data_IF_259490225834
#
_entry.id   IF_259490225834
#
_cell.length_a   1.000
_cell.length_b   1.000
_cell.length_c   1.000
_cell.angle_alpha   90.00
_cell.angle_beta   90.00
_cell.angle_gamma   90.00
#
_symmetry.space_group_name_H-M   'P 1'
#
loop_
_entity.id
_entity.type
_entity.pdbx_description
1 polymer ?
#
# COMPACT_ATOMS: atom_id res chain seq x y z
N UNK A 1 -35.32 -15.11 64.80
CA UNK A 1 -36.56 -14.84 64.87
C UNK A 1 -36.93 -12.84 64.64
N UNK A 2 -37.19 -12.91 63.36
CA UNK A 2 -37.54 -11.50 63.27
C UNK A 2 -36.75 -10.03 63.03
N UNK A 3 -36.04 -9.86 61.85
CA UNK A 3 -37.27 -9.22 60.65
C UNK A 3 -37.32 -7.83 61.28
N UNK A 4 -36.90 -6.95 60.58
CA UNK A 4 -38.26 -5.87 59.92
C UNK A 4 -37.59 -4.40 59.05
N UNK A 5 -37.47 -4.53 57.27
CA UNK A 5 -37.88 -3.27 57.42
C UNK A 5 -37.20 -1.81 57.44
N UNK A 6 -35.60 -1.65 56.84
CA UNK A 6 -35.83 0.21 56.54
C UNK A 6 -36.41 0.45 55.25
N UNK A 7 -37.41 1.06 54.65
CA UNK A 7 -37.32 1.85 53.46
C UNK A 7 -37.61 3.20 53.46
N UNK A 8 -37.00 3.69 52.66
CA UNK A 8 -37.07 4.55 52.40
C UNK A 8 -36.97 6.07 52.59
N UNK A 9 -36.55 7.18 52.11
CA UNK A 9 -36.83 8.58 51.68
C UNK A 9 -35.78 9.74 51.02
N UNK A 10 -35.47 8.65 49.83
CA UNK A 10 -35.82 10.07 48.58
C UNK A 10 -35.90 11.42 49.28
N UNK A 11 -34.92 12.04 48.96
CA UNK A 11 -34.59 13.86 48.90
C UNK A 11 -34.33 14.24 47.48
N UNK A 12 -35.55 15.02 46.73
CA UNK A 12 -36.01 15.66 45.35
C UNK A 12 -35.62 17.17 46.28
N UNK A 13 -34.29 17.47 45.19
CA UNK A 13 -33.86 19.15 45.27
C UNK A 13 -34.29 19.63 43.86
N UNK A 14 -35.28 20.15 43.11
CA UNK A 14 -35.38 20.53 42.13
C UNK A 14 -35.40 22.51 42.31
N UNK A 15 -34.50 23.07 41.58
CA UNK A 15 -34.90 24.52 41.09
C UNK A 15 -35.10 25.47 41.80
N UNK A 16 -35.14 26.61 40.92
CA UNK A 16 -35.23 27.29 40.05
C UNK A 16 -34.22 28.59 39.41
N UNK A 17 -35.00 29.06 38.49
CA UNK A 17 -34.39 30.84 38.30
C UNK A 17 -32.92 30.90 37.12
N UNK A 18 -33.02 30.86 36.48
CA UNK A 18 -33.89 31.55 35.38
C UNK A 18 -32.85 32.81 35.24
N UNK A 19 -32.72 33.68 33.92
CA UNK A 19 -32.53 34.60 32.63
C UNK A 19 -31.51 34.76 31.74
N UNK A 20 -31.86 34.41 30.70
CA UNK A 20 -32.22 35.15 29.52
C UNK A 20 -31.23 36.28 29.50
N UNK A 21 -30.67 36.64 27.99
CA UNK A 21 -31.33 36.91 26.71
C UNK A 21 -30.15 36.99 26.11
N UNK A 22 -30.25 37.63 24.64
CA UNK A 22 -29.33 37.06 23.42
C UNK A 22 -28.37 38.22 22.25
N UNK A 23 -28.26 37.88 21.52
CA UNK A 23 -28.35 38.43 19.91
C UNK A 23 -27.29 39.42 20.04
N UNK A 24 -27.26 39.71 18.60
CA UNK A 24 -26.36 40.41 17.29
C UNK A 24 -24.72 39.61 17.19
N UNK A 25 -24.53 39.00 16.14
CA UNK A 25 -24.95 39.84 14.71
C UNK A 25 -24.62 39.12 13.35
N UNK A 26 -25.46 38.30 12.84
CA UNK A 26 -25.13 38.31 11.40
C UNK A 26 -24.91 39.87 10.59
N UNK A 27 -23.41 39.48 9.47
CA UNK A 27 -23.23 40.59 8.67
C UNK A 27 -22.37 40.01 7.50
N UNK A 28 -23.07 39.85 6.38
CA UNK A 28 -22.56 40.29 5.36
C UNK A 28 -21.20 39.48 4.55
N UNK A 29 -21.43 38.46 3.36
CA UNK A 29 -21.10 38.51 2.20
C UNK A 29 -20.46 40.26 1.82
N UNK A 30 -19.24 39.65 1.74
CA UNK A 30 -18.69 41.07 0.38
C UNK A 30 -17.69 40.51 -0.48
N UNK A 31 -18.15 40.02 -2.19
CA UNK A 31 -17.19 39.71 -3.02
C UNK A 31 -15.84 40.82 -2.90
N UNK A 32 -14.49 40.02 -3.21
CA UNK A 32 -13.82 40.72 -4.28
C UNK A 32 -13.30 39.68 -5.40
N UNK A 33 -13.84 39.82 -6.29
CA UNK A 33 -12.90 39.26 -7.32
C UNK A 33 -12.13 40.08 -7.52
N UNK A 34 -10.78 40.34 -7.80
CA UNK A 34 -9.83 40.90 -8.35
C UNK A 34 -8.80 40.44 -9.33
N UNK A 35 -8.72 41.21 -10.40
CA UNK A 35 -8.13 41.40 -11.75
C UNK A 35 -6.91 41.89 -11.32
N UNK A 36 -6.02 41.35 -12.25
CA UNK A 36 -5.21 41.80 -12.96
C UNK A 36 -3.58 41.98 -12.66
N UNK A 37 -2.58 42.25 -13.79
CA UNK A 37 -1.46 42.32 -14.05
C UNK A 37 -0.47 41.28 -13.80
N UNK A 38 -0.01 40.35 -14.50
CA UNK A 38 0.77 40.90 -15.76
C UNK A 38 2.20 40.67 -16.09
N UNK A 39 3.06 39.29 -16.12
CA UNK A 39 4.07 39.72 -16.96
C UNK A 39 4.42 38.42 -17.49
N UNK A 40 3.44 38.32 -18.61
CA UNK A 40 4.64 37.82 -20.09
C UNK A 40 6.15 37.95 -20.39
N UNK A 41 6.66 37.38 -20.00
CA UNK A 41 7.82 37.93 -20.69
C UNK A 41 8.09 36.83 -22.01
N UNK A 42 7.59 37.08 -22.93
CA UNK A 42 7.73 37.09 -24.94
C UNK A 42 9.39 37.94 -25.15
N UNK A 43 10.33 37.27 -25.13
CA UNK A 43 11.20 37.99 -25.86
C UNK A 43 11.02 37.69 -27.32
N UNK A 44 10.68 38.39 -28.20
CA UNK A 44 10.08 38.91 -29.20
C UNK A 44 11.67 40.11 -29.67
N UNK A 45 12.46 39.21 -30.63
CA UNK A 45 13.54 40.32 -31.43
C UNK A 45 12.79 40.62 -32.45
N UNK A 46 13.27 41.73 -32.65
CA UNK A 46 12.28 42.37 -34.56
C UNK A 46 13.59 42.00 -35.49
N UNK A 47 12.44 42.11 -36.47
CA UNK A 47 13.77 41.58 -37.90
C UNK A 47 14.20 43.02 -38.37
N UNK A 48 15.32 42.74 -39.07
CA UNK A 48 16.21 44.18 -40.06
C UNK A 48 15.44 44.04 -41.29
N UNK A 49 14.94 45.06 -41.86
CA UNK A 49 14.75 45.11 -43.41
C UNK A 49 15.50 44.50 -44.38
N UNK A 50 14.52 44.58 -45.50
CA UNK A 50 15.25 43.92 -47.03
C UNK A 50 15.72 45.16 -47.60
N UNK A 51 16.64 44.94 -48.37
CA UNK A 51 17.19 45.71 -49.61
C UNK A 51 17.52 44.72 -50.73
N UNK A 52 16.66 45.49 -51.74
CA UNK A 52 16.26 44.98 -53.02
C UNK A 52 17.79 45.12 -53.46
N UNK A 53 18.82 44.29 -54.11
CA UNK A 53 19.10 43.93 -55.35
C UNK A 53 19.37 43.06 -56.18
N UNK A 54 18.61 43.26 -57.65
CA UNK A 54 18.46 41.63 -58.45
C UNK A 54 19.97 41.30 -58.58
N UNK A 55 19.91 40.03 -58.95
CA UNK A 55 20.80 39.72 -60.34
C UNK A 55 19.85 38.38 -60.61
N UNK A 56 20.42 37.99 -61.82
CA UNK A 56 19.59 36.76 -62.70
C UNK A 56 20.83 35.86 -62.49
N UNK A 57 20.78 34.59 -62.09
CA UNK A 57 21.36 33.38 -61.95
C UNK A 57 21.08 32.46 -61.62
N UNK A 58 20.12 31.28 -62.98
CA UNK A 58 20.25 30.32 -62.62
C UNK A 58 20.76 29.35 -62.09
N UNK A 59 20.07 29.01 -60.87
CA UNK A 59 21.09 27.07 -60.44
C UNK A 59 19.34 26.60 -60.05
N UNK A 60 19.31 25.49 -60.27
CA UNK A 60 18.53 24.28 -59.78
C UNK A 60 19.19 23.72 -58.77
N UNK A 61 18.58 23.76 -57.41
CA UNK A 61 19.21 23.35 -55.95
C UNK A 61 18.16 22.95 -55.61
N UNK A 62 18.21 21.52 -55.01
CA UNK A 62 17.34 20.70 -54.88
C UNK A 62 16.73 21.36 -52.78
N UNK A 63 15.31 21.42 -52.90
CA UNK A 63 14.84 21.83 -51.28
C UNK A 63 15.46 20.55 -50.52
N UNK A 64 15.61 20.40 -49.21
CA UNK A 64 15.76 19.04 -48.40
C UNK A 64 14.61 18.27 -48.39
N UNK A 65 14.63 16.96 -48.72
CA UNK A 65 13.78 16.47 -48.34
C UNK A 65 14.16 16.33 -46.92
N UNK A 66 12.87 16.19 -46.04
CA UNK A 66 12.77 15.96 -44.95
C UNK A 66 12.77 14.48 -44.49
N UNK A 67 13.99 13.79 -44.26
CA UNK A 67 13.58 12.40 -43.64
C UNK A 67 12.59 11.51 -43.55
N UNK A 68 12.00 11.07 -43.96
CA UNK A 68 11.12 10.12 -43.62
C UNK A 68 11.03 9.59 -42.61
N UNK A 69 9.94 10.04 -41.35
CA UNK A 69 10.67 9.62 -39.98
C UNK A 69 10.64 8.02 -39.98
N UNK A 70 12.04 7.67 -39.90
CA UNK A 70 12.01 6.10 -39.63
C UNK A 70 11.93 5.70 -38.26
N UNK A 71 11.32 4.38 -38.68
CA UNK A 71 10.68 3.56 -37.53
C UNK A 71 11.42 3.63 -35.80
N UNK A 72 10.80 4.23 -34.92
CA UNK A 72 10.60 4.56 -33.77
C UNK A 72 10.72 2.33 -32.90
N UNK A 73 11.95 2.13 -32.59
CA UNK A 73 12.27 1.38 -31.89
C UNK A 73 12.12 1.43 -30.61
N UNK A 74 11.03 1.17 -29.64
CA UNK A 74 11.29 1.06 -27.98
C UNK A 74 11.42 -0.39 -27.55
N UNK A 75 12.95 -0.78 -27.11
CA UNK A 75 13.24 -1.97 -26.26
C UNK A 75 12.67 -1.63 -25.03
N UNK A 76 12.06 -3.26 -24.83
CA UNK A 76 11.98 -3.42 -23.49
C UNK A 76 12.73 -4.38 -22.96
N UNK A 77 12.93 -4.36 -21.71
CA UNK A 77 14.05 -4.78 -20.47
C UNK A 77 13.67 -6.26 -20.03
N UNK A 78 12.71 -6.97 -20.93
CA UNK A 78 12.50 -8.02 -20.66
C UNK A 78 12.38 -8.87 -19.44
N UNK A 79 12.22 -7.88 -18.23
CA UNK A 79 11.57 -7.79 -16.70
C UNK A 79 10.29 -8.13 -16.84
N UNK A 80 9.64 -9.51 -16.48
CA UNK A 80 8.13 -9.14 -16.53
C UNK A 80 7.70 -9.45 -14.87
N UNK A 81 8.50 -9.91 -14.24
CA UNK A 81 8.29 -10.10 -12.28
C UNK A 81 9.21 -9.74 -11.88
N UNK A 82 9.39 -8.79 -10.48
CA UNK A 82 10.29 -8.50 -9.70
C UNK A 82 11.25 -9.56 -9.17
N UNK A 83 12.32 -9.11 -9.67
CA UNK A 83 13.35 -9.92 -9.23
C UNK A 83 14.05 -10.77 -10.53
N UNK A 84 13.36 -10.89 -11.71
CA UNK A 84 14.25 -11.45 -13.25
C UNK A 84 14.97 -10.71 -13.42
N UNK A 85 15.98 -11.04 -13.59
CA UNK A 85 17.02 -10.28 -14.33
C UNK A 85 16.99 -10.20 -16.54
N UNK A 86 17.55 -9.14 -16.57
CA UNK A 86 17.72 -9.13 -18.40
C UNK A 86 18.08 -10.46 -18.33
N UNK A 87 16.90 -11.18 -19.13
CA UNK A 87 17.31 -12.27 -19.69
C UNK A 87 15.99 -13.73 -18.64
N UNK A 88 16.21 -13.19 -18.03
CA UNK A 88 14.68 -14.25 -17.23
C UNK A 88 15.34 -15.48 -16.03
N UNK A 89 16.52 -15.02 -15.87
CA UNK A 89 16.56 -15.64 -14.43
C UNK A 89 16.32 -14.88 -13.23
N UNK A 90 15.58 -15.57 -12.24
CA UNK A 90 15.32 -15.22 -10.53
C UNK A 90 16.12 -15.27 -9.76
N UNK A 91 17.14 -13.80 -9.51
CA UNK A 91 17.99 -14.16 -7.83
C UNK A 91 16.81 -14.20 -6.72
N UNK A 92 17.29 -15.58 -5.67
CA UNK A 92 16.72 -15.85 -4.53
C UNK A 92 17.65 -14.26 -3.80
N UNK A 93 16.24 -13.83 -3.24
CA UNK A 93 16.69 -12.88 -2.27
C UNK A 93 17.07 -13.29 -0.88
N UNK A 94 18.33 -13.33 -0.23
CA UNK A 94 19.13 -13.44 0.53
C UNK A 94 18.43 -13.62 1.82
N UNK A 95 17.46 -14.74 2.35
CA UNK A 95 16.57 -14.02 3.79
C UNK A 95 17.56 -13.45 4.75
N UNK A 96 17.43 -12.06 5.72
CA UNK A 96 18.08 -11.60 6.36
C UNK A 96 18.14 -12.55 7.57
N UNK A 97 19.62 -13.06 8.61
CA UNK A 97 19.97 -14.05 8.87
C UNK A 97 19.11 -13.44 10.59
N UNK A 98 18.78 -14.47 11.12
CA UNK A 98 17.86 -14.35 12.29
C UNK A 98 18.73 -13.47 13.49
N UNK A 99 18.38 -12.30 13.91
CA UNK A 99 19.43 -11.67 14.64
C UNK A 99 19.63 -12.81 16.31
N UNK A 100 21.28 -11.97 16.37
CA UNK A 100 21.42 -12.86 17.24
C UNK A 100 21.10 -11.44 18.53
N UNK A 101 20.21 -12.67 19.36
CA UNK A 101 19.46 -12.14 20.29
C UNK A 101 18.84 -13.55 21.50
N UNK A 102 19.05 -12.74 23.45
CA UNK A 102 18.70 -14.37 23.84
C UNK A 102 17.77 -14.80 23.48
N UNK A 103 17.89 -15.96 23.58
CA UNK A 103 16.51 -16.96 23.10
C UNK A 103 15.98 -17.16 24.18
N UNK A 104 14.63 -17.32 24.58
CA UNK A 104 13.61 -17.32 25.67
C UNK A 104 12.95 -18.72 24.88
N UNK A 105 12.78 -19.60 25.73
CA UNK A 105 12.24 -21.01 25.74
C UNK A 105 10.86 -20.62 26.31
N UNK A 106 9.75 -20.76 25.43
CA UNK A 106 7.90 -21.08 25.89
C UNK A 106 7.82 -21.93 26.07
N UNK A 107 6.87 -22.53 27.54
CA UNK A 107 6.34 -23.66 27.51
C UNK A 107 5.18 -23.80 28.32
N UNK A 108 4.28 -23.47 27.45
CA UNK A 108 2.90 -23.58 28.28
C UNK A 108 1.97 -24.58 27.42
N UNK A 109 1.05 -25.14 28.72
CA UNK A 109 0.24 -26.54 28.08
C UNK A 109 -0.92 -25.86 29.48
N UNK A 110 -1.69 -26.21 28.33
CA UNK A 110 -3.55 -25.70 28.95
C UNK A 110 -3.46 -24.13 29.42
N UNK A 111 -2.66 -22.96 29.08
CA UNK A 111 -2.27 -21.69 30.03
C UNK A 111 -3.58 -20.67 29.68
N UNK A 112 -3.92 -20.19 30.49
CA UNK A 112 -5.03 -19.11 30.36
C UNK A 112 -4.24 -17.97 29.35
N UNK A 113 -4.46 -17.44 27.75
CA UNK A 113 -4.11 -16.73 26.66
C UNK A 113 -3.57 -15.06 27.85
N UNK A 114 -4.02 -14.58 28.50
CA UNK A 114 -4.12 -13.64 29.32
C UNK A 114 -2.71 -13.37 30.37
N UNK A 115 -2.74 -14.71 31.03
CA UNK A 115 -1.41 -14.94 31.55
C UNK A 115 -0.59 -15.39 30.77
N UNK A 116 -0.33 -15.75 29.67
CA UNK A 116 0.75 -15.81 28.33
C UNK A 116 1.19 -14.65 28.14
N UNK A 117 -0.23 -13.48 27.91
CA UNK A 117 -0.02 -12.34 27.58
C UNK A 117 0.92 -11.10 28.28
N UNK A 118 1.03 -11.55 29.70
CA UNK A 118 1.45 -10.98 30.76
C UNK A 118 3.09 -11.22 31.00
N UNK A 119 3.09 -12.64 31.34
CA UNK A 119 4.27 -13.31 30.73
C UNK A 119 5.44 -12.50 30.06
N UNK A 120 4.65 -12.60 28.66
CA UNK A 120 5.66 -12.22 27.27
C UNK A 120 5.74 -10.81 27.11
N UNK A 121 4.28 -9.62 27.42
CA UNK A 121 4.90 -8.59 26.98
C UNK A 121 5.32 -7.92 28.31
N UNK A 122 4.65 -8.45 29.59
CA UNK A 122 5.41 -7.77 31.06
C UNK A 122 6.75 -7.84 31.57
N UNK A 123 6.49 -9.18 31.43
CA UNK A 123 7.87 -10.10 32.49
C UNK A 123 8.98 -10.22 31.34
N UNK A 124 8.85 -10.77 30.29
CA UNK A 124 10.18 -10.79 29.01
C UNK A 124 10.00 -9.33 28.09
N UNK A 125 9.40 -8.44 27.68
CA UNK A 125 9.73 -8.37 26.56
C UNK A 125 9.55 -6.46 27.58
N UNK A 126 9.12 -6.47 28.71
CA UNK A 126 8.90 -5.29 29.79
C UNK A 126 8.20 -3.82 29.06
N UNK A 127 7.27 -4.40 28.28
CA UNK A 127 6.33 -3.46 27.75
C UNK A 127 5.17 -3.41 28.35
N UNK A 128 4.57 -2.12 28.43
CA UNK A 128 3.50 -1.52 28.77
C UNK A 128 2.29 -2.30 27.81
N UNK A 129 1.08 -2.84 28.71
CA UNK A 129 -0.16 -3.57 27.74
C UNK A 129 -1.69 -3.09 28.61
N UNK A 130 -2.65 -3.67 27.94
CA UNK A 130 -3.96 -3.66 28.24
C UNK A 130 -4.74 -4.75 27.42
N UNK A 131 -5.67 -5.65 28.31
CA UNK A 131 -6.17 -7.17 27.72
C UNK A 131 -7.06 -6.41 27.85
N UNK A 132 -8.59 -6.62 27.24
CA UNK A 132 -10.05 -6.25 27.09
C UNK A 132 -10.36 -7.58 27.63
N UNK A 133 -11.34 -7.48 28.47
CA UNK A 133 -12.09 -8.84 29.27
C UNK A 133 -12.87 -9.88 28.27
N UNK A 134 -13.22 -9.52 26.84
CA UNK A 134 -13.84 -10.31 26.00
C UNK A 134 -12.62 -11.09 25.71
N UNK A 135 -11.06 -10.79 25.62
CA UNK A 135 -10.41 -12.08 25.33
C UNK A 135 -10.49 -13.23 26.17
N UNK A 136 -10.42 -13.84 25.86
CA UNK A 136 -9.98 -15.45 26.63
C UNK A 136 -9.56 -16.41 25.57
N UNK A 137 -9.31 -17.76 26.42
CA UNK A 137 -9.09 -18.58 25.79
C UNK A 137 -7.63 -19.54 26.25
N UNK A 138 -7.50 -21.01 25.90
CA UNK A 138 -6.22 -21.43 26.11
C UNK A 138 -5.20 -21.58 25.53
N UNK A 139 -3.99 -21.58 25.14
CA UNK A 139 -3.17 -22.18 24.59
C UNK A 139 -1.92 -23.15 25.02
N UNK A 140 -1.75 -24.22 23.84
CA UNK A 140 -0.44 -24.67 24.37
C UNK A 140 0.83 -24.22 23.21
N UNK A 141 1.92 -24.10 23.41
CA UNK A 141 2.82 -23.74 22.78
C UNK A 141 4.17 -24.46 24.07
N UNK A 142 5.13 -24.80 23.24
CA UNK A 142 6.39 -25.50 23.73
C UNK A 142 7.28 -25.28 22.29
N UNK A 143 8.40 -24.75 22.97
CA UNK A 143 9.72 -24.37 21.60
C UNK A 143 10.75 -25.24 22.11
N UNK A 144 11.04 -25.82 21.31
CA UNK A 144 12.48 -26.36 21.17
C UNK A 144 13.86 -25.97 20.80
N UNK A 145 13.71 -25.06 20.05
CA UNK A 145 14.75 -23.68 19.77
C UNK A 145 14.63 -22.65 20.76
N UNK A 146 15.22 -21.84 21.62
CA UNK A 146 14.78 -20.70 22.29
C UNK A 146 14.24 -19.36 20.87
N UNK A 147 13.24 -18.83 21.17
CA UNK A 147 12.89 -17.83 20.32
C UNK A 147 13.62 -16.56 20.68
N UNK A 148 14.11 -15.74 19.88
CA UNK A 148 14.20 -14.33 19.65
C UNK A 148 13.52 -13.45 20.51
N UNK A 149 14.58 -12.21 21.70
CA UNK A 149 13.10 -11.45 21.95
C UNK A 149 12.30 -11.07 20.98
N UNK A 150 12.51 -10.43 19.80
CA UNK A 150 12.69 -9.54 18.54
C UNK A 150 11.03 -10.62 17.69
N UNK A 151 11.30 -11.53 18.05
CA UNK A 151 10.41 -12.78 17.42
C UNK A 151 9.46 -13.11 18.85
N UNK A 152 9.44 -12.42 19.82
CA UNK A 152 8.00 -12.74 20.55
C UNK A 152 6.80 -12.14 20.27
N UNK A 153 6.93 -10.94 19.69
CA UNK A 153 5.17 -10.18 19.21
C UNK A 153 4.94 -10.93 18.35
N UNK A 154 5.33 -11.59 17.16
CA UNK A 154 4.98 -12.62 16.24
C UNK A 154 4.42 -13.61 16.63
N UNK A 155 5.07 -14.34 18.11
CA UNK A 155 4.85 -15.76 18.69
C UNK A 155 3.44 -15.39 19.00
N UNK A 156 3.45 -14.41 19.62
CA UNK A 156 2.43 -13.53 20.90
C UNK A 156 0.94 -13.59 19.72
N UNK A 157 1.10 -12.96 18.23
CA UNK A 157 0.09 -12.73 17.46
C UNK A 157 -0.46 -14.04 16.86
N UNK A 158 0.21 -15.16 16.73
CA UNK A 158 -0.05 -16.36 16.54
C UNK A 158 -0.94 -16.92 17.38
N UNK A 159 -0.73 -16.79 18.51
CA UNK A 159 -1.04 -17.48 19.65
C UNK A 159 -2.87 -16.56 20.14
N UNK A 160 -2.50 -15.68 19.89
CA UNK A 160 -3.63 -14.63 19.69
C UNK A 160 -4.75 -15.02 18.59
N UNK A 161 -3.99 -15.22 17.85
CA UNK A 161 -5.40 -15.54 16.34
C UNK A 161 -5.92 -16.98 16.21
N UNK A 162 -5.41 -17.76 17.20
CA UNK A 162 -5.69 -18.83 17.53
C UNK A 162 -6.87 -18.73 18.20
N UNK A 163 -7.07 -17.92 19.27
CA UNK A 163 -8.30 -17.47 19.95
C UNK A 163 -9.22 -16.50 19.28
N UNK A 164 -9.06 -16.41 18.28
CA UNK A 164 -10.06 -15.07 17.80
C UNK A 164 -9.71 -14.06 18.52
N UNK A 165 -8.60 -13.56 19.14
CA UNK A 165 -7.56 -12.15 20.15
C UNK A 165 -6.64 -12.03 18.43
N UNK A 166 -6.34 -10.68 18.76
CA UNK A 166 -5.23 -9.96 18.16
C UNK A 166 -4.51 -8.79 18.94
N UNK A 167 -3.45 -7.91 19.04
CA UNK A 167 -3.09 -7.16 19.19
C UNK A 167 -2.84 -6.08 18.30
N UNK A 168 -2.78 -4.87 19.15
CA UNK A 168 -1.81 -3.68 18.49
C UNK A 168 -1.09 -2.98 19.08
N UNK A 169 -0.40 -2.78 18.71
CA UNK A 169 0.40 -0.91 19.18
C UNK A 169 -0.16 -0.19 19.33
N UNK A 170 -0.34 1.09 19.82
CA UNK A 170 -0.96 2.16 20.10
C UNK A 170 -0.22 2.95 21.47
N UNK A 171 0.47 3.85 20.86
CA UNK A 171 1.11 5.02 22.03
C UNK A 171 1.59 4.55 22.75
N UNK A 172 2.62 3.85 22.32
CA UNK A 172 3.48 2.88 23.13
C UNK A 172 3.15 1.94 24.50
N UNK A 173 1.51 1.80 23.76
CA UNK A 173 1.14 0.08 24.84
C UNK A 173 0.73 -0.79 24.04
N UNK A 174 0.46 -1.96 24.47
CA UNK A 174 0.12 -2.79 23.80
C UNK A 174 -1.60 -3.13 23.92
N UNK A 175 -2.11 -2.89 23.18
CA UNK A 175 -3.95 -3.28 22.93
C UNK A 175 -4.09 -4.84 22.91
N UNK A 176 -4.32 -6.03 23.68
CA UNK A 176 -5.13 -7.34 23.47
C UNK A 176 -6.40 -6.93 23.45
N UNK A 177 -7.28 -7.23 22.07
CA UNK A 177 -8.35 -7.36 21.90
C UNK A 177 -9.29 -8.40 21.00
N UNK A 178 -10.18 -8.08 21.11
CA UNK A 178 -10.63 -9.55 19.65
C UNK A 178 -10.48 -9.46 18.57
N UNK A 179 -10.17 -10.13 17.82
CA UNK A 179 -10.11 -9.73 16.41
C UNK A 179 -10.93 -8.72 15.09
N UNK A 180 -12.55 -8.73 15.88
CA UNK A 180 -13.53 -8.02 15.38
C UNK A 180 -13.36 -6.76 15.44
N UNK A 181 -12.94 -6.49 16.53
CA UNK A 181 -12.82 -5.15 17.61
C UNK A 181 -11.50 -4.59 17.11
N UNK A 182 -10.58 -4.74 16.55
CA UNK A 182 -9.24 -4.67 15.95
C UNK A 182 -8.77 -3.51 15.01
N UNK A 183 -10.23 -3.16 13.89
CA UNK A 183 -9.93 -2.18 13.03
C UNK A 183 -10.85 -0.87 13.47
N UNK A 184 -11.77 -1.35 14.24
CA UNK A 184 -12.87 0.07 14.79
C UNK A 184 -11.58 1.05 15.41
N UNK A 185 -11.52 2.01 15.75
CA UNK A 185 -11.09 3.08 16.41
C UNK A 185 -9.62 2.73 16.86
N UNK A 186 -8.95 1.51 16.78
CA UNK A 186 -8.12 1.15 17.71
C UNK A 186 -6.93 1.31 16.97
N UNK A 187 -6.91 1.21 15.77
CA UNK A 187 -5.42 1.34 14.53
C UNK A 187 -5.70 2.72 14.16
N UNK A 188 -4.56 3.32 13.70
CA UNK A 188 -4.32 4.43 12.86
C UNK A 188 -3.39 3.77 11.36
N UNK A 189 -4.61 4.21 10.04
CA UNK A 189 -4.20 3.59 8.80
C UNK A 189 -2.22 4.22 8.46
N UNK A 190 -1.94 3.49 7.96
CA UNK A 190 -0.04 3.75 7.58
C UNK A 190 -0.10 3.69 6.75
N UNK A 191 0.82 4.98 5.38
CA UNK A 191 1.19 4.45 4.08
C UNK A 191 1.65 3.28 3.95
N UNK A 192 1.24 2.58 3.25
CA UNK A 192 2.38 1.20 2.98
C UNK A 192 3.49 1.11 2.03
N UNK A 193 4.40 0.72 2.37
CA UNK A 193 5.85 0.74 1.59
C UNK A 193 6.61 -0.42 2.06
N UNK A 194 7.34 -0.88 1.25
CA UNK A 194 8.27 -2.08 1.88
C UNK A 194 9.76 -1.40 2.12
N UNK A 195 9.41 -0.30 1.92
CA UNK A 195 10.38 0.65 2.15
C UNK A 195 10.72 0.73 3.98
N UNK A 196 9.44 1.16 4.15
CA UNK A 196 9.03 1.32 5.62
C UNK A 196 8.72 0.16 6.74
N UNK A 197 9.82 -0.13 7.55
CA UNK A 197 9.42 -1.29 8.82
C UNK A 197 7.92 -0.98 9.19
N UNK A 198 7.35 -2.24 9.41
CA UNK A 198 6.07 -2.88 9.27
C UNK A 198 6.23 -2.50 11.05
N UNK A 199 4.81 -1.76 11.72
CA UNK A 199 4.77 -1.97 13.11
C UNK A 199 4.17 -3.16 13.40
N UNK A 200 5.15 -3.79 14.43
CA UNK A 200 4.71 -5.15 15.27
C UNK A 200 3.21 -4.90 15.51
N UNK A 201 1.96 -6.12 15.25
CA UNK A 201 0.87 -5.95 15.85
C UNK A 201 0.39 -5.82 14.55
N UNK A 202 -1.11 -5.50 15.29
CA UNK A 202 -2.06 -5.58 13.49
C UNK A 202 -2.20 -4.46 13.54
N UNK A 203 -2.05 -3.88 12.38
CA UNK A 203 -1.84 -2.80 11.63
C UNK A 203 -3.16 -2.44 9.98
N UNK A 204 -2.67 -1.16 9.83
CA UNK A 204 -3.63 -0.68 8.24
C UNK A 204 -3.03 -0.29 7.92
N UNK A 205 -2.73 -0.81 6.61
CA UNK A 205 -1.60 -0.09 5.22
C UNK A 205 -2.58 0.49 4.77
N UNK A 206 -2.53 1.25 3.60
CA UNK A 206 -2.68 2.14 2.37
C UNK A 206 -1.70 1.89 1.44
N UNK A 207 -1.91 1.31 0.60
CA UNK A 207 -1.03 0.66 -0.49
C UNK A 207 -1.34 1.57 -1.98
N UNK A 208 -0.93 2.62 -2.39
CA UNK A 208 -1.18 2.86 -3.88
C UNK A 208 -0.35 2.34 -4.65
N UNK A 209 -1.65 1.84 -5.92
CA UNK A 209 -1.00 0.71 -7.08
C UNK A 209 -0.60 1.78 -8.03
N UNK A 210 0.33 1.64 -8.84
CA UNK A 210 0.87 2.81 -10.41
C UNK A 210 0.14 1.22 -11.52
N UNK A 211 0.92 0.39 -11.35
CA UNK A 211 0.34 0.00 -12.74
C UNK A 211 -1.07 -1.73 -12.95
N UNK A 212 -1.23 -1.91 -12.05
CA UNK A 212 -2.55 -2.67 -12.05
C UNK A 212 -3.48 -2.05 -11.14
N UNK A 213 -5.09 -2.17 -11.60
CA UNK A 213 -6.38 -1.94 -11.43
C UNK A 213 -6.58 -2.67 -10.06
N UNK A 214 -7.12 -1.79 -9.01
CA UNK A 214 -6.83 -2.22 -7.92
C UNK A 214 -8.58 -3.41 -7.33
N UNK A 215 -9.03 -3.55 -8.37
CA UNK A 215 -10.42 -4.76 -8.59
C UNK A 215 -9.28 -5.57 -8.92
N UNK A 216 -8.11 -5.91 -9.70
CA UNK A 216 -7.59 -6.57 -10.45
C UNK A 216 -6.93 -7.61 -9.04
N UNK A 217 -6.10 -6.60 -8.82
CA UNK A 217 -5.32 -6.93 -7.50
C UNK A 217 -5.50 -7.61 -6.33
N UNK A 218 -7.20 -6.64 -6.41
CA UNK A 218 -7.54 -7.78 -5.00
C UNK A 218 -8.36 -9.26 -5.19
N UNK A 219 -8.54 -9.43 -6.56
CA UNK A 219 -8.77 -11.04 -6.77
C UNK A 219 -7.50 -11.61 -7.05
N UNK A 220 -6.15 -10.93 -7.25
CA UNK A 220 -5.19 -12.10 -7.11
C UNK A 220 -4.41 -12.12 -5.52
N UNK A 221 -5.07 -10.89 -4.85
CA UNK A 221 -4.72 -11.85 -3.18
C UNK A 221 -5.82 -12.63 -2.63
N UNK A 222 -6.76 -12.89 -3.07
CA UNK A 222 -8.00 -13.28 -2.58
C UNK A 222 -7.45 -15.08 -2.14
N UNK A 223 -6.56 -15.95 -2.68
CA UNK A 223 -6.15 -16.82 -2.16
C UNK A 223 -5.09 -16.68 -1.11
N UNK A 224 -4.72 -15.45 -0.93
CA UNK A 224 -3.45 -15.58 0.22
C UNK A 224 -4.30 -14.74 1.20
N UNK A 225 -5.26 -13.98 1.38
CA UNK A 225 -6.11 -13.60 2.45
C UNK A 225 -6.68 -14.42 3.45
N UNK A 226 -7.13 -14.53 4.69
CA UNK A 226 -7.80 -15.45 5.78
C UNK A 226 -9.72 -15.04 5.92
N UNK A 227 -9.15 -13.71 5.89
CA UNK A 227 -10.61 -12.69 6.31
C UNK A 227 -10.70 -12.00 4.99
N UNK A 228 -12.15 -11.90 4.38
CA UNK A 228 -12.58 -10.72 3.36
C UNK A 228 -12.18 -9.41 3.68
N UNK A 229 -12.34 -9.39 5.34
CA UNK A 229 -12.52 -7.80 6.12
C UNK A 229 -10.71 -7.16 5.87
N UNK A 230 -9.54 -8.33 5.55
CA UNK A 230 -8.62 -7.34 5.33
C UNK A 230 -7.91 -7.07 4.07
N UNK A 231 -8.88 -6.91 2.83
CA UNK A 231 -8.96 -6.06 1.85
C UNK A 231 -9.90 -5.34 1.83
N UNK A 232 -9.50 -4.25 1.27
CA UNK A 232 -10.34 -3.05 0.78
C UNK A 232 -9.71 -2.18 0.13
N UNK A 233 -10.78 -1.56 -1.04
CA UNK A 233 -10.54 -1.42 -2.21
C UNK A 233 -11.35 0.12 -2.38
N UNK A 234 -10.16 0.96 -2.68
CA UNK A 234 -10.72 2.34 -3.22
C UNK A 234 -10.45 2.62 -4.49
N UNK A 235 -11.27 2.40 -5.47
CA UNK A 235 -11.58 2.37 -6.82
C UNK A 235 -11.01 3.56 -7.33
N UNK A 236 -11.69 4.69 -6.72
CA UNK A 236 -11.51 6.25 -7.59
C UNK A 236 -10.07 6.76 -7.54
N UNK A 237 -9.41 6.38 -6.31
CA UNK A 237 -8.01 7.17 -5.97
C UNK A 237 -7.10 5.67 -6.37
N UNK A 238 -7.08 4.11 -6.98
CA UNK A 238 -6.58 3.33 -6.96
C UNK A 238 -5.80 2.80 -5.81
N UNK A 239 -6.21 2.72 -4.58
CA UNK A 239 -5.82 3.10 -3.48
C UNK A 239 -6.34 1.08 -2.79
N UNK A 240 -5.21 0.28 -2.25
CA UNK A 240 -5.27 -1.09 -1.52
C UNK A 240 -5.09 -0.86 0.15
N UNK A 241 -6.27 -0.67 0.58
CA UNK A 241 -6.60 -0.52 2.06
C UNK A 241 -6.22 -2.17 2.69
N UNK A 242 -4.88 -2.78 3.16
CA UNK A 242 -4.77 -3.76 3.29
C UNK A 242 -5.02 -3.40 5.77
N UNK A 243 -5.33 -4.89 6.21
CA UNK A 243 -5.22 -4.87 7.36
C UNK A 243 -5.22 -6.33 7.76
N UNK A 244 -3.77 -6.52 8.79
CA UNK A 244 -3.49 -7.65 9.22
C UNK A 244 -2.17 -7.67 10.54
N UNK A 245 -1.68 -8.97 10.65
CA UNK A 245 -0.41 -8.55 11.62
C UNK A 245 0.69 -8.24 10.50
N UNK A 246 1.67 -7.78 11.22
CA UNK A 246 2.97 -7.90 10.60
C UNK A 246 3.54 -8.96 9.35
N UNK A 247 3.43 -10.13 9.63
CA UNK A 247 3.66 -11.29 8.96
C UNK A 247 2.75 -11.33 7.93
N UNK A 248 1.09 -11.65 7.99
CA UNK A 248 0.37 -11.35 6.73
C UNK A 248 0.34 -10.42 5.61
N UNK A 249 1.00 -8.80 6.48
CA UNK A 249 1.04 -7.65 5.61
C UNK A 249 2.27 -7.72 5.10
N UNK A 250 3.29 -8.07 5.22
CA UNK A 250 4.54 -8.89 4.59
C UNK A 250 4.08 -9.25 3.44
N UNK A 251 3.79 -10.39 3.45
CA UNK A 251 3.46 -11.38 2.71
C UNK A 251 2.75 -10.51 1.43
N UNK A 252 1.35 -9.93 2.01
CA UNK A 252 0.57 -9.28 0.81
C UNK A 252 1.67 -8.15 0.28
N UNK A 253 1.96 -7.67 0.95
CA UNK A 253 2.97 -6.37 0.46
C UNK A 253 3.82 -7.13 -0.59
N UNK A 254 4.86 -8.57 -0.49
CA UNK A 254 5.45 -8.43 -1.30
C UNK A 254 4.67 -9.17 -2.72
N UNK A 255 3.89 -9.46 -2.35
CA UNK A 255 2.97 -10.15 -3.30
C UNK A 255 2.36 -9.05 -4.17
N UNK A 256 1.68 -7.73 -3.73
CA UNK A 256 1.70 -6.74 -4.72
C UNK A 256 2.46 -5.89 -5.23
N UNK A 257 3.83 -6.06 -4.73
CA UNK A 257 5.43 -5.71 -5.51
C UNK A 257 5.36 -6.81 -6.19
N UNK A 258 5.22 -8.04 -6.59
CA UNK A 258 5.32 -8.62 -7.28
C UNK A 258 4.88 -8.87 -8.96
N UNK A 259 3.35 -8.06 -8.87
CA UNK A 259 2.27 -7.46 -9.73
C UNK A 259 1.87 -6.71 -10.21
N UNK A 260 2.06 -5.53 -9.43
CA UNK A 260 2.48 -4.23 -9.95
C UNK A 260 3.74 -3.18 -10.18
N UNK A 261 3.91 -4.27 -11.46
CA UNK A 261 5.07 -3.85 -12.19
C UNK A 261 4.79 -3.30 -13.58
N UNK A 262 5.49 -2.12 -13.79
CA UNK A 262 5.38 -1.56 -15.57
C UNK A 262 5.40 -3.04 -16.50
N UNK A 263 4.66 -3.89 -16.82
CA UNK A 263 4.74 -5.03 -17.94
C UNK A 263 5.24 -4.20 -19.23
N UNK A 264 4.67 -2.42 -19.27
CA UNK A 264 4.99 -2.24 -21.11
C UNK A 264 6.44 -1.87 -20.66
N UNK A 265 7.33 -1.88 -19.97
CA UNK A 265 8.70 -1.65 -20.17
C UNK A 265 9.69 -2.61 -20.10
N UNK A 266 8.52 -4.13 -19.83
CA UNK A 266 9.45 -5.37 -20.51
C UNK A 266 9.18 -5.44 -21.85
N UNK A 267 8.52 -5.04 -22.48
CA UNK A 267 8.15 -5.24 -23.77
C UNK A 267 8.46 -4.64 -25.23
N UNK A 268 9.04 -5.22 -25.59
CA UNK A 268 9.14 -4.08 -26.78
C UNK A 268 8.48 -4.24 -28.08
N UNK A 269 8.19 -2.61 -28.33
CA UNK A 269 7.23 -1.67 -29.31
C UNK A 269 8.10 -1.42 -30.95
N UNK A 270 7.67 -1.43 -31.41
CA UNK A 270 8.12 -1.05 -32.82
C UNK A 270 7.38 -0.21 -33.64
N UNK A 271 7.00 1.66 -34.04
CA UNK A 271 6.63 2.07 -34.03
C UNK A 271 6.97 2.02 -35.90
N UNK A 272 6.26 1.78 -36.99
CA UNK A 272 6.13 1.34 -38.48
C UNK A 272 5.77 2.43 -39.01
N UNK A 273 5.70 3.66 -39.63
CA UNK A 273 4.95 4.41 -40.58
C UNK A 273 5.13 3.71 -41.52
N UNK A 274 3.59 3.30 -41.96
CA UNK A 274 3.66 2.81 -43.51
C UNK A 274 3.80 4.00 -44.36
N UNK A 275 4.38 4.28 -45.43
CA UNK A 275 4.10 5.32 -47.02
C UNK A 275 3.46 5.15 -47.83
N UNK A 276 2.45 3.39 -48.00
CA UNK A 276 1.91 3.52 -49.37
C UNK A 276 1.12 2.36 -48.91
N UNK A 277 0.33 1.62 -47.71
CA UNK A 277 -0.49 0.97 -47.92
C UNK A 277 -1.67 1.25 -46.42
N UNK A 278 -2.38 0.16 -46.88
CA UNK A 278 -4.24 0.52 -46.35
C UNK A 278 -4.05 -0.39 -44.84
N UNK A 279 -4.39 0.41 -44.43
CA UNK A 279 -3.73 -0.05 -42.23
C UNK A 279 -4.92 -1.45 -42.27
N UNK A 280 -5.91 -1.39 -42.82
CA UNK A 280 -7.15 -2.76 -42.33
C UNK A 280 -6.37 -3.96 -42.45
N UNK A 281 -5.00 -4.46 -43.03
CA UNK A 281 -4.86 -5.41 -44.19
C UNK A 281 -3.80 -6.39 -43.41
N UNK A 282 -2.61 -5.64 -43.07
CA UNK A 282 -1.24 -5.74 -42.13
C UNK A 282 -1.06 -6.05 -40.75
N UNK A 283 -2.05 -5.32 -39.80
CA UNK A 283 -2.24 -5.54 -38.71
C UNK A 283 -2.26 -6.87 -37.37
N UNK A 284 -3.06 -8.26 -38.86
CA UNK A 284 -2.74 -9.52 -38.52
C UNK A 284 -1.48 -10.48 -38.65
N UNK A 285 -0.83 -9.58 -38.87
CA UNK A 285 0.63 -10.53 -39.64
C UNK A 285 2.20 -10.36 -38.87
N UNK A 286 1.69 -9.32 -37.76
CA UNK A 286 3.04 -8.83 -37.19
C UNK A 286 3.48 -9.43 -35.87
N UNK A 287 2.99 -10.48 -35.01
CA UNK A 287 3.13 -10.89 -33.52
C UNK A 287 4.02 -12.12 -34.35
N UNK A 288 5.07 -11.67 -34.94
CA UNK A 288 6.24 -12.65 -34.50
C UNK A 288 6.62 -12.99 -33.47
N UNK A 289 6.18 -14.27 -32.75
CA UNK A 289 6.46 -14.93 -31.96
C UNK A 289 7.67 -15.91 -31.70
N UNK A 290 9.08 -15.45 -31.23
CA UNK A 290 10.68 -15.87 -31.48
C UNK A 290 10.37 -16.70 -30.54
N UNK A 291 10.68 -18.03 -31.27
CA UNK A 291 10.71 -19.35 -31.31
C UNK A 291 12.05 -20.51 -32.22
N UNK A 292 13.19 -20.34 -31.68
CA UNK A 292 14.38 -21.11 -31.90
C UNK A 292 14.15 -22.16 -33.27
N UNK A 293 15.25 -21.70 -34.36
CA UNK A 293 15.01 -22.84 -35.60
C UNK A 293 16.35 -23.53 -35.29
N UNK A 294 16.07 -24.81 -35.32
CA UNK A 294 17.32 -25.50 -34.60
C UNK A 294 17.59 -26.31 -36.02
N UNK A 295 19.29 -25.56 -36.62
CA UNK A 295 19.70 -25.80 -37.82
C UNK A 295 19.72 -27.39 -38.37
N UNK A 296 19.27 -27.73 -38.94
CA UNK A 296 19.28 -29.46 -39.66
C UNK A 296 20.37 -29.35 -41.57
N UNK A 297 21.44 -29.63 -41.17
CA UNK A 297 21.85 -29.35 -42.68
C UNK A 297 23.38 -30.79 -42.74
N UNK A 298 23.22 -31.58 -43.81
CA UNK A 298 22.82 -32.14 -44.78
C UNK A 298 22.91 -33.45 -44.94
#
# INVERSE_FOLDING_TARGET
MDERYVKLTHVPLLLPLARSLPLVLSLLLVACATTQSGREAASAAQPPSAKTTGDMGTALSAAPEQPAERSKLYRGTGVLIQGQEEGGAVKLQPQPPAPPGPAVTLNFEGADIREVARNILGDILNESYAIDPAVGGTVTIRTTSGIPREALPATMEMLLRMNGATMTKQGGIWKILPAAAAVRGNVTPQLGSTSRALQPGFSVLIVPLHYVGVRQMATLLEPFVKDQTTVRVDDLRNLLILSGTELELKHLLATVEMFDINWMAGMSAGLFTLQSADVKHHATAGISRGGEEVDRAP
#
